data_IF_268968224300
#
_entry.id   IF_268968224300
#
_cell.length_a   1.000
_cell.length_b   1.000
_cell.length_c   1.000
_cell.angle_alpha   90.00
_cell.angle_beta   90.00
_cell.angle_gamma   90.00
#
_symmetry.space_group_name_H-M   'P 1'
#
loop_
_entity.id
_entity.type
_entity.pdbx_description
1 polymer ?
#
# COMPACT_ATOMS: atom_id res chain seq x y z
N UNK A 1 1.24 28.87 -1.08
CA UNK A 1 2.61 27.58 -1.41
C UNK A 1 2.91 26.75 -0.29
N UNK A 2 3.33 25.50 -0.41
CA UNK A 2 3.79 24.37 0.74
C UNK A 2 5.31 23.85 -0.14
N UNK A 3 5.66 22.97 1.13
CA UNK A 3 7.00 22.28 0.73
C UNK A 3 6.05 20.99 -0.37
N UNK A 4 6.97 20.60 -1.08
CA UNK A 4 6.71 19.46 -1.78
C UNK A 4 6.07 18.08 -1.60
N UNK A 5 7.19 17.84 -0.48
CA UNK A 5 7.09 16.51 0.92
C UNK A 5 5.63 16.41 1.16
N UNK A 6 5.20 17.47 1.21
CA UNK A 6 3.66 18.19 2.30
C UNK A 6 4.57 18.79 3.60
N UNK A 7 2.95 18.89 4.47
CA UNK A 7 2.97 19.43 5.74
C UNK A 7 3.77 18.60 6.82
N UNK A 8 4.68 19.58 7.61
CA UNK A 8 5.65 18.51 8.17
C UNK A 8 5.07 18.16 9.73
N UNK A 9 4.22 18.57 9.61
CA UNK A 9 3.01 18.11 11.42
C UNK A 9 2.48 17.23 10.57
N UNK A 10 2.20 16.70 9.81
CA UNK A 10 1.15 15.46 9.07
C UNK A 10 2.20 14.24 8.65
N UNK A 11 3.26 14.59 7.98
CA UNK A 11 4.25 13.89 7.87
C UNK A 11 4.60 12.95 9.41
N UNK A 12 5.44 14.22 10.19
CA UNK A 12 5.54 13.72 11.44
C UNK A 12 4.48 12.58 12.49
N UNK A 13 3.13 12.50 12.14
CA UNK A 13 2.25 12.46 12.18
C UNK A 13 2.14 10.58 11.73
N UNK A 14 2.56 10.67 10.41
CA UNK A 14 2.16 9.64 9.70
C UNK A 14 3.38 8.58 10.26
N UNK A 15 4.64 9.36 10.32
CA UNK A 15 5.55 8.59 10.69
C UNK A 15 5.86 8.31 12.45
N UNK A 16 5.58 8.65 13.46
CA UNK A 16 4.99 8.12 14.79
C UNK A 16 3.91 7.12 14.71
N UNK A 17 3.06 6.99 13.43
CA UNK A 17 1.95 5.72 13.67
C UNK A 17 2.45 4.60 13.22
N UNK A 18 2.94 4.83 11.77
CA UNK A 18 4.00 3.65 10.97
C UNK A 18 4.94 3.10 11.68
N UNK A 19 5.54 3.85 13.31
CA UNK A 19 6.44 3.66 13.62
C UNK A 19 6.52 2.42 14.79
N UNK A 20 7.21 1.71 14.86
CA UNK A 20 6.94 0.51 16.10
C UNK A 20 8.53 0.49 17.19
N UNK A 21 8.43 -0.72 18.08
CA UNK A 21 10.05 -1.39 18.36
C UNK A 21 10.83 -1.95 17.89
N UNK A 22 9.91 -2.09 16.45
CA UNK A 22 10.85 -2.97 15.52
C UNK A 22 10.86 -2.13 13.95
N UNK A 23 10.48 -0.57 13.81
CA UNK A 23 11.08 0.16 12.77
C UNK A 23 10.57 1.63 13.45
N UNK A 24 11.70 2.40 12.48
CA UNK A 24 11.95 3.66 13.24
C UNK A 24 11.51 4.28 11.38
N UNK A 25 10.35 5.23 11.34
CA UNK A 25 10.15 6.27 10.56
C UNK A 25 9.69 7.37 10.96
N UNK A 26 10.85 8.24 10.16
CA UNK A 26 10.88 9.66 10.37
C UNK A 26 9.97 10.25 9.19
N UNK A 27 10.24 11.40 9.28
CA UNK A 27 9.30 12.76 8.38
C UNK A 27 9.96 12.54 7.34
N UNK A 28 11.06 12.16 7.02
CA UNK A 28 11.51 12.24 6.11
C UNK A 28 11.71 11.33 4.99
N UNK A 29 11.14 10.39 5.41
CA UNK A 29 10.57 9.27 5.23
C UNK A 29 9.33 8.95 4.28
N UNK A 30 8.59 10.00 4.77
CA UNK A 30 6.89 10.64 4.12
C UNK A 30 6.78 11.30 2.61
N UNK A 31 6.74 11.34 1.86
CA UNK A 31 5.52 12.21 0.94
C UNK A 31 4.50 12.16 1.04
N UNK A 32 3.77 13.42 1.31
CA UNK A 32 2.44 13.63 1.15
C UNK A 32 1.99 13.70 -0.18
N UNK A 33 0.97 12.46 -0.47
CA UNK A 33 0.36 13.05 -2.01
C UNK A 33 -1.26 13.08 -2.63
N UNK A 34 -1.29 13.16 -3.58
CA UNK A 34 -2.86 14.03 -4.11
C UNK A 34 -3.45 12.49 -3.81
N UNK A 35 -3.26 11.36 -3.36
CA UNK A 35 -3.81 10.18 -2.96
C UNK A 35 -3.42 9.03 -3.02
N UNK A 36 -3.28 7.63 -3.38
CA UNK A 36 -2.79 6.71 -3.46
C UNK A 36 -2.63 6.67 -5.03
N UNK A 37 -3.79 7.15 -6.04
CA UNK A 37 -3.89 7.24 -7.38
C UNK A 37 -2.07 7.99 -7.94
N UNK A 38 -1.65 9.36 -7.36
CA UNK A 38 -0.31 9.93 -7.49
C UNK A 38 0.87 9.10 -6.88
N UNK A 39 0.88 8.11 -6.12
CA UNK A 39 1.70 7.42 -5.37
C UNK A 39 2.06 6.52 -6.62
N UNK A 40 0.89 5.22 -7.07
CA UNK A 40 1.37 4.70 -7.93
C UNK A 40 1.66 5.31 -9.45
N UNK A 41 1.19 6.73 -9.87
CA UNK A 41 1.86 7.61 -11.01
C UNK A 41 3.68 7.76 -10.72
N UNK A 42 3.90 8.61 -9.74
CA UNK A 42 5.22 8.54 -9.14
C UNK A 42 6.43 7.57 -8.82
N UNK A 43 5.80 6.53 -8.67
CA UNK A 43 6.29 5.39 -8.34
C UNK A 43 6.85 4.50 -10.13
N UNK A 44 5.81 4.67 -10.74
CA UNK A 44 6.31 4.90 -12.25
C UNK A 44 7.14 5.37 -12.78
N UNK A 45 6.92 6.90 -12.71
CA UNK A 45 7.62 7.99 -12.97
C UNK A 45 9.10 7.30 -12.96
N UNK A 46 9.52 6.99 -11.26
CA UNK A 46 11.03 6.68 -10.67
C UNK A 46 11.57 5.38 -11.33
N UNK A 47 10.94 4.36 -11.29
CA UNK A 47 11.21 3.19 -11.54
C UNK A 47 10.98 2.85 -12.46
N UNK A 48 10.20 2.77 -13.55
CA UNK A 48 9.56 2.20 -14.32
C UNK A 48 10.22 2.49 -16.01
N UNK A 49 10.73 2.29 -16.73
CA UNK A 49 10.88 2.46 -18.06
C UNK A 49 10.12 1.53 -18.95
N UNK A 50 10.20 2.20 -20.49
CA UNK A 50 9.11 1.63 -21.37
C UNK A 50 9.60 -0.02 -21.45
N UNK A 51 8.53 -0.99 -22.03
CA UNK A 51 9.24 -2.44 -21.95
C UNK A 51 9.24 -3.19 -20.57
N UNK A 52 9.44 -2.75 -19.60
CA UNK A 52 10.02 -2.62 -18.37
C UNK A 52 8.98 -4.43 -17.82
N UNK A 53 9.49 -4.82 -17.37
CA UNK A 53 8.66 -6.46 -16.56
C UNK A 53 8.41 -6.12 -15.10
N UNK A 54 7.14 -6.19 -14.62
CA UNK A 54 6.50 -6.08 -12.87
C UNK A 54 5.74 -7.34 -12.90
N UNK A 55 6.08 -7.96 -11.42
CA UNK A 55 5.34 -8.97 -10.94
C UNK A 55 4.32 -7.84 -10.24
N UNK A 56 3.07 -9.13 -10.63
CA UNK A 56 1.67 -9.02 -9.59
C UNK A 56 0.75 -9.84 -9.52
N UNK A 57 -0.22 -9.44 -8.77
CA UNK A 57 -1.02 -10.89 -8.35
C UNK A 57 -2.00 -10.90 -9.29
N UNK A 58 -2.41 -11.96 -9.31
CA UNK A 58 -3.15 -12.53 -10.28
C UNK A 58 -4.88 -13.44 -9.76
N UNK A 59 -5.91 -12.43 -9.99
CA UNK A 59 -6.13 -11.25 -10.58
C UNK A 59 -5.54 -10.06 -9.64
N UNK A 60 -4.99 -8.77 -10.13
CA UNK A 60 -4.54 -7.31 -9.80
C UNK A 60 -5.58 -6.21 -9.87
N UNK A 61 -4.56 -5.23 -9.26
CA UNK A 61 -5.86 -4.24 -9.22
C UNK A 61 -5.95 -3.23 -10.73
N UNK A 62 -7.05 -3.50 -10.92
CA UNK A 62 -7.02 -2.39 -12.23
C UNK A 62 -6.78 -0.85 -12.47
N UNK A 63 -6.66 0.00 -11.45
CA UNK A 63 -5.94 1.02 -10.99
C UNK A 63 -4.75 1.03 -11.44
N UNK A 64 -3.90 0.29 -11.02
CA UNK A 64 -2.72 0.03 -11.46
C UNK A 64 -2.23 -0.60 -12.20
N UNK A 65 -2.94 -0.95 -12.89
CA UNK A 65 -2.68 -1.26 -14.54
C UNK A 65 -2.75 -0.17 -15.29
N UNK A 66 -3.59 0.45 -15.30
CA UNK A 66 -4.48 1.72 -16.04
C UNK A 66 -3.57 2.61 -16.13
N UNK A 67 -2.88 3.05 -14.78
CA UNK A 67 -1.58 3.97 -14.79
C UNK A 67 -0.46 3.69 -15.14
N UNK A 68 -0.27 2.09 -15.28
CA UNK A 68 1.16 2.22 -15.92
C UNK A 68 0.86 1.49 -17.57
N UNK A 69 -0.42 1.51 -17.55
CA UNK A 69 -0.46 1.71 -19.17
C UNK A 69 0.20 2.17 -20.13
N UNK A 70 0.71 3.39 -19.91
CA UNK A 70 1.74 4.26 -20.96
C UNK A 70 3.04 3.89 -21.35
N UNK A 71 3.37 2.87 -19.97
CA UNK A 71 5.00 2.08 -20.24
C UNK A 71 5.14 0.81 -20.86
N UNK A 72 3.70 0.18 -21.33
CA UNK A 72 3.80 -0.78 -22.20
C UNK A 72 4.67 -2.10 -21.55
N UNK A 73 4.38 -2.21 -20.26
CA UNK A 73 5.04 -3.53 -19.56
C UNK A 73 4.65 -4.91 -19.99
N UNK A 74 5.47 -5.09 -19.41
CA UNK A 74 5.47 -6.99 -19.59
C UNK A 74 4.93 -6.85 -17.92
N UNK A 75 3.66 -7.82 -18.04
CA UNK A 75 3.15 -8.56 -16.59
C UNK A 75 3.55 -9.70 -16.25
N UNK A 76 4.10 -10.76 -15.01
CA UNK A 76 4.20 -11.85 -14.66
C UNK A 76 3.45 -11.95 -13.47
N UNK A 77 2.51 -12.34 -13.89
CA UNK A 77 1.43 -12.77 -12.76
C UNK A 77 1.34 -13.89 -11.61
N UNK A 78 1.21 -13.57 -10.62
CA UNK A 78 2.07 -14.24 -9.73
C UNK A 78 -0.24 -15.24 -9.48
N UNK A 79 -0.09 -16.64 -9.43
CA UNK A 79 -1.25 -16.83 -8.74
C UNK A 79 -1.35 -16.58 -7.34
N UNK A 80 -3.07 -16.59 -6.79
CA UNK A 80 -3.30 -16.35 -5.26
C UNK A 80 -4.15 -17.64 -5.04
N UNK A 81 -4.13 -17.77 -3.64
CA UNK A 81 -4.95 -18.60 -2.82
C UNK A 81 -5.65 -17.94 -2.00
N UNK A 82 -6.31 -18.64 -1.10
CA UNK A 82 -6.83 -18.09 0.24
C UNK A 82 -6.18 -17.52 1.60
N UNK A 83 -4.48 -17.68 1.16
CA UNK A 83 -3.98 -17.13 2.16
C UNK A 83 -3.11 -15.38 1.09
N UNK A 84 -3.57 -15.19 -0.15
CA UNK A 84 -2.81 -14.27 -0.59
C UNK A 84 -2.12 -14.78 -2.31
N UNK A 85 -0.87 -14.11 -2.11
CA UNK A 85 0.11 -14.43 -3.49
C UNK A 85 0.83 -15.24 -2.94
N UNK A 86 0.82 -16.14 -3.57
CA UNK A 86 2.06 -17.83 -3.78
C UNK A 86 3.13 -17.34 -3.77
N UNK A 87 3.85 -17.29 -2.88
CA UNK A 87 5.49 -16.50 -3.20
C UNK A 87 6.72 -17.42 -3.50
N UNK A 88 6.16 -18.77 -3.30
CA UNK A 88 7.09 -19.61 -3.96
C UNK A 88 7.27 -19.45 -5.08
N UNK A 89 6.00 -19.12 -5.90
CA UNK A 89 6.11 -19.09 -7.57
C UNK A 89 6.68 -17.52 -7.92
N UNK A 90 7.35 -16.77 -7.21
CA UNK A 90 7.75 -15.50 -7.53
C UNK A 90 9.29 -15.79 -7.95
N UNK A 91 10.18 -16.25 -6.94
CA UNK A 91 11.54 -17.13 -7.65
C UNK A 91 11.48 -17.33 -8.92
N UNK A 92 11.23 -18.47 -9.44
CA UNK A 92 11.53 -18.95 -10.62
C UNK A 92 11.06 -17.82 -11.98
N UNK A 93 10.11 -17.03 -11.73
CA UNK A 93 9.28 -15.94 -12.69
C UNK A 93 11.26 -14.84 -12.11
N UNK A 94 10.97 -14.34 -11.06
CA UNK A 94 12.67 -13.55 -11.11
C UNK A 94 13.99 -14.19 -11.62
N UNK A 95 13.72 -15.07 -11.67
CA UNK A 95 15.30 -15.94 -12.34
C UNK A 95 15.30 -16.21 -13.54
N UNK A 96 14.11 -16.08 -14.35
CA UNK A 96 13.60 -16.07 -15.75
C UNK A 96 14.14 -15.15 -16.77
N UNK A 97 13.88 -13.84 -16.06
CA UNK A 97 14.24 -12.64 -16.63
C UNK A 97 14.61 -11.28 -15.41
N UNK A 98 14.94 -10.02 -15.84
CA UNK A 98 14.93 -9.17 -15.13
C UNK A 98 13.68 -8.56 -14.80
N UNK A 99 13.29 -8.26 -13.38
CA UNK A 99 11.98 -7.33 -13.15
C UNK A 99 12.46 -6.43 -12.22
N UNK A 100 11.47 -5.07 -12.22
CA UNK A 100 12.04 -3.72 -12.09
C UNK A 100 11.47 -3.63 -10.77
N UNK A 101 10.25 -4.14 -10.18
CA UNK A 101 9.40 -4.40 -8.88
C UNK A 101 8.48 -5.60 -9.15
N UNK A 102 8.15 -5.51 -7.68
CA UNK A 102 6.60 -6.30 -7.15
C UNK A 102 5.78 -5.28 -6.84
N UNK A 103 4.59 -5.25 -7.47
CA UNK A 103 3.24 -5.04 -6.91
C UNK A 103 2.27 -5.67 -6.01
N UNK A 104 1.56 -5.13 -5.31
CA UNK A 104 0.90 -5.95 -4.41
C UNK A 104 -0.22 -5.40 -3.60
N UNK A 105 -1.30 -5.44 -3.28
CA UNK A 105 -2.35 -4.99 -2.06
C UNK A 105 -1.92 -6.52 -1.12
N UNK A 106 -1.14 -6.58 0.20
CA UNK A 106 -1.34 -7.45 0.74
C UNK A 106 -2.63 -7.78 1.82
N UNK A 107 -2.63 -6.69 2.04
CA UNK A 107 -4.19 -6.64 3.22
C UNK A 107 -5.84 -6.16 2.46
N UNK A 108 -6.86 -7.25 2.06
CA UNK A 108 -8.23 -6.91 2.13
C UNK A 108 -7.56 -6.50 -0.10
N UNK A 109 -6.83 -7.57 -0.44
CA UNK A 109 -6.58 -7.57 -2.13
C UNK A 109 -7.96 -7.20 -3.07
N UNK A 110 -7.36 -6.13 -3.79
CA UNK A 110 -8.41 -5.55 -4.74
C UNK A 110 -7.91 -6.14 -6.08
N UNK A 111 -8.88 -7.49 -6.69
CA UNK A 111 -10.48 -7.24 -6.44
C UNK A 111 -10.73 -8.75 -5.05
N UNK A 112 -9.76 -9.27 -4.53
CA UNK A 112 -10.40 -10.79 -4.06
C UNK A 112 -10.97 -10.48 -3.13
N UNK A 113 -10.44 -9.57 -1.99
CA UNK A 113 -10.34 -9.58 -0.58
C UNK A 113 -9.87 -10.38 0.19
N UNK A 114 -9.22 -11.14 -0.30
CA UNK A 114 -7.82 -11.87 0.37
C UNK A 114 -7.02 -11.24 1.13
N UNK A 115 -6.12 -11.61 1.97
CA UNK A 115 -5.37 -10.94 3.02
C UNK A 115 -4.08 -12.05 2.95
N UNK A 116 -2.98 -11.52 2.23
CA UNK A 116 -1.63 -12.06 2.69
C UNK A 116 -1.23 -12.32 3.78
N UNK A 117 -1.26 -13.89 4.12
CA UNK A 117 -0.56 -14.26 5.37
C UNK A 117 0.27 -13.96 6.01
N UNK A 118 0.47 -14.24 7.43
CA UNK A 118 1.65 -13.42 8.22
C UNK A 118 3.10 -14.60 7.85
N UNK A 119 3.02 -15.28 7.61
CA UNK A 119 4.12 -16.35 7.22
C UNK A 119 4.19 -15.88 5.56
N UNK A 120 3.67 -15.80 4.57
CA UNK A 120 4.20 -15.29 3.21
C UNK A 120 4.43 -13.89 3.32
N UNK A 121 3.78 -12.67 4.14
CA UNK A 121 4.74 -11.82 4.58
C UNK A 121 6.58 -11.67 4.67
N UNK A 122 6.35 -12.63 5.82
CA UNK A 122 7.86 -13.40 5.93
C UNK A 122 8.60 -14.04 4.69
N UNK A 123 8.42 -14.68 4.26
CA UNK A 123 8.96 -15.40 3.09
C UNK A 123 9.03 -14.20 2.25
N UNK A 124 8.38 -13.15 1.94
CA UNK A 124 8.08 -12.17 0.62
C UNK A 124 9.36 -11.58 1.10
N UNK A 125 9.51 -10.84 2.28
CA UNK A 125 10.07 -10.22 3.01
C UNK A 125 11.80 -10.81 2.82
N UNK A 126 11.98 -11.78 3.24
CA UNK A 126 13.30 -12.57 2.71
C UNK A 126 13.52 -12.62 1.19
N UNK A 127 12.49 -13.04 0.44
CA UNK A 127 12.89 -12.77 -1.15
C UNK A 127 13.06 -11.36 -1.26
N UNK A 128 12.55 -10.31 -0.61
CA UNK A 128 13.13 -8.95 -1.32
C UNK A 128 14.51 -8.92 -0.68
N UNK A 129 14.81 -8.89 0.44
CA UNK A 129 15.82 -8.97 1.09
C UNK A 129 17.42 -9.61 -0.02
N UNK A 130 17.11 -11.07 -0.72
CA UNK A 130 17.76 -11.90 -1.04
C UNK A 130 17.82 -10.82 -2.59
N UNK A 131 17.32 -10.82 -3.32
CA UNK A 131 17.05 -10.58 -4.55
C UNK A 131 17.59 -8.67 -4.73
N UNK A 132 17.55 -7.77 -3.62
CA UNK A 132 17.14 -6.89 -3.63
C UNK A 132 16.52 -6.18 -4.71
N UNK A 133 14.78 -6.85 -4.79
CA UNK A 133 13.74 -5.75 -6.33
C UNK A 133 12.95 -5.03 -5.23
N UNK A 134 12.82 -4.07 -5.73
CA UNK A 134 11.88 -3.13 -5.23
C UNK A 134 10.29 -3.66 -5.01
N UNK A 135 9.52 -3.40 -4.20
CA UNK A 135 8.51 -3.95 -3.92
C UNK A 135 7.81 -2.36 -3.46
N UNK A 136 6.49 -2.92 -4.12
CA UNK A 136 5.12 -1.40 -3.97
C UNK A 136 4.23 -2.55 -3.14
N UNK A 137 4.05 -1.48 -1.73
CA UNK A 137 3.04 -2.29 -0.96
C UNK A 137 1.90 -1.02 -0.88
N UNK A 138 0.81 -1.43 -1.62
CA UNK A 138 -0.59 -0.67 -1.56
C UNK A 138 -1.01 -0.71 -0.66
N UNK A 139 -1.68 -0.22 0.31
CA UNK A 139 -2.41 -0.37 1.55
C UNK A 139 -3.54 0.33 2.03
N UNK A 140 -4.36 0.95 1.19
CA UNK A 140 -5.44 1.56 1.28
C UNK A 140 -6.70 1.26 2.68
N UNK A 141 -6.49 -0.07 3.00
CA UNK A 141 -7.80 -0.95 3.93
C UNK A 141 -7.34 -1.24 5.12
N UNK A 142 -6.15 -1.80 5.08
CA UNK A 142 -5.59 -2.23 6.32
C UNK A 142 -6.01 -1.76 7.91
N UNK A 143 -6.68 -0.38 7.94
CA UNK A 143 -7.19 0.36 9.25
C UNK A 143 -8.83 -0.23 9.34
N UNK A 144 -9.31 -0.63 8.03
CA UNK A 144 -11.12 -0.78 8.04
C UNK A 144 -10.96 -2.63 8.74
N UNK A 145 -9.69 -3.53 9.13
CA UNK A 145 -10.05 -4.50 9.76
C UNK A 145 -11.00 -4.45 11.03
N UNK A 146 -11.98 -5.53 10.31
CA UNK A 146 -12.98 -5.85 11.56
C UNK A 146 -13.56 -6.96 11.65
N UNK A 147 -12.41 -7.66 11.54
CA UNK A 147 -11.84 -8.91 11.78
C UNK A 147 -11.00 -10.00 11.83
N UNK A 148 -10.70 -10.51 13.17
CA UNK A 148 -8.64 -11.30 12.65
C UNK A 148 -8.03 -10.04 13.23
N UNK A 149 -6.29 -11.02 13.59
CA UNK A 149 -5.88 -10.33 14.06
C UNK A 149 -5.22 -9.04 12.89
N UNK A 150 -4.47 -8.00 13.57
CA UNK A 150 -3.34 -7.23 12.60
C UNK A 150 -2.18 -7.28 12.40
N UNK A 151 -2.03 -7.42 11.19
CA UNK A 151 -0.86 -7.95 10.41
C UNK A 151 -0.08 -7.37 10.58
N UNK A 152 1.49 -7.76 10.80
CA UNK A 152 2.77 -6.87 10.13
C UNK A 152 2.56 -6.24 9.08
N UNK A 153 3.04 -4.97 8.25
CA UNK A 153 3.38 -4.84 6.74
C UNK A 153 4.14 -5.60 6.12
N UNK A 154 4.36 -5.69 4.87
CA UNK A 154 5.55 -6.47 4.21
C UNK A 154 7.07 -5.18 5.00
N UNK A 155 6.54 -3.75 4.28
CA UNK A 155 7.60 -2.93 4.99
C UNK A 155 8.22 -3.27 6.19
N UNK A 156 7.23 -3.57 7.52
CA UNK A 156 7.54 -4.31 8.80
C UNK A 156 8.84 -5.40 8.55
N UNK A 157 7.89 -6.45 8.12
CA UNK A 157 8.80 -7.69 7.85
C UNK A 157 9.94 -7.39 7.11
N UNK A 158 10.07 -6.71 6.16
CA UNK A 158 11.36 -6.56 5.59
C UNK A 158 12.65 -6.04 6.46
N UNK A 159 12.55 -4.79 6.87
CA UNK A 159 12.85 -4.46 7.48
C UNK A 159 13.80 -5.13 8.71
N UNK A 160 12.79 -6.38 9.61
CA UNK A 160 13.15 -7.18 10.36
C UNK A 160 14.01 -8.26 9.57
N UNK A 161 13.74 -8.66 8.34
CA UNK A 161 14.58 -9.79 7.47
C UNK A 161 15.75 -8.89 7.28
N UNK A 162 16.15 -7.92 7.25
CA UNK A 162 17.09 -6.94 7.00
C UNK A 162 17.91 -7.00 8.31
N UNK A 163 17.49 -7.09 9.43
CA UNK A 163 17.79 -6.71 11.50
C UNK A 163 17.71 -5.22 10.49
N UNK A 164 17.77 -4.64 10.41
CA UNK A 164 17.42 -3.05 10.74
C UNK A 164 16.18 -2.27 10.96
N UNK A 165 16.16 -1.50 11.66
CA UNK A 165 15.18 -1.09 12.98
C UNK A 165 14.87 0.13 11.82
N UNK A 166 15.73 1.06 11.13
CA UNK A 166 15.26 1.68 9.70
C UNK A 166 14.72 1.44 8.78
N UNK A 167 13.80 2.44 7.97
CA UNK A 167 13.27 2.86 6.65
C UNK A 167 14.22 3.01 5.65
N UNK A 168 15.23 2.09 5.77
CA UNK A 168 15.83 2.14 4.50
C UNK A 168 16.27 1.05 3.63
N UNK A 169 15.45 -0.09 3.25
CA UNK A 169 15.07 -0.84 2.29
C UNK A 169 14.02 -0.67 1.30
N UNK A 170 13.81 -1.69 0.33
CA UNK A 170 13.42 -1.76 -0.94
C UNK A 170 11.70 -1.96 -0.85
N UNK A 171 11.18 -1.89 0.14
CA UNK A 171 9.73 -1.35 0.20
C UNK A 171 9.69 0.20 0.07
N UNK A 172 8.78 0.14 -0.50
CA UNK A 172 7.80 1.13 -0.88
C UNK A 172 6.09 1.19 -0.31
N UNK A 173 5.84 2.02 0.80
CA UNK A 173 4.45 1.65 1.31
C UNK A 173 3.79 2.71 0.52
N UNK A 174 2.81 2.56 0.15
CA UNK A 174 1.49 3.85 -0.20
C UNK A 174 0.27 3.34 1.03
N UNK A 175 -0.32 4.55 1.59
CA UNK A 175 -1.45 4.54 2.35
C UNK A 175 -2.02 5.80 1.77
N UNK A 176 -3.77 5.53 2.58
CA UNK A 176 -4.57 6.85 1.97
C UNK A 176 -5.16 7.30 3.33
N UNK A 177 -5.84 8.32 3.36
CA UNK A 177 -6.68 9.01 4.12
C UNK A 177 -8.18 8.68 3.01
N UNK A 178 -8.17 8.19 2.00
CA UNK A 178 -9.98 7.96 1.63
C UNK A 178 -10.44 7.41 1.87
N UNK A 179 -9.60 5.71 2.85
CA UNK A 179 -11.41 5.05 3.35
C UNK A 179 -11.04 5.47 5.39
N UNK A 180 -9.93 5.90 5.84
CA UNK A 180 -10.10 5.97 7.08
C UNK A 180 -10.87 7.25 7.35
N UNK A 181 -10.99 8.13 6.60
CA UNK A 181 -11.34 9.24 6.74
C UNK A 181 -12.64 9.49 5.89
N UNK A 182 -12.19 10.50 4.64
CA UNK A 182 -13.42 10.80 3.73
C UNK A 182 -12.46 10.89 1.66
N UNK A 183 -12.60 10.00 0.73
CA UNK A 183 -11.82 9.93 -0.28
C UNK A 183 -11.97 11.52 -1.00
N UNK A 184 -12.96 12.58 -0.92
CA UNK A 184 -12.65 14.02 -1.24
C UNK A 184 -11.61 14.89 -1.41
N UNK A 185 -11.18 14.41 0.03
CA UNK A 185 -9.34 15.07 0.43
C UNK A 185 -8.61 15.11 0.02
N UNK A 186 -8.62 13.92 -0.83
CA UNK A 186 -7.67 13.37 -1.92
C UNK A 186 -6.36 13.40 -1.44
N UNK A 187 -5.89 12.64 0.07
CA UNK A 187 -4.82 13.01 0.73
C UNK A 187 -4.09 11.49 0.88
N UNK A 188 -3.21 11.33 0.49
CA UNK A 188 -2.32 10.07 0.93
C UNK A 188 -0.94 10.43 1.14
N UNK A 189 0.24 9.34 1.36
CA UNK A 189 0.79 9.33 1.48
C UNK A 189 2.30 7.93 1.18
N UNK A 190 3.30 8.34 0.61
CA UNK A 190 4.48 7.47 0.27
C UNK A 190 5.40 7.00 1.79
N UNK A 191 5.61 5.83 2.02
CA UNK A 191 6.51 5.57 3.37
C UNK A 191 8.11 4.58 2.51
N UNK A 192 8.75 5.73 2.20
CA UNK A 192 10.21 4.67 1.68
C UNK A 192 11.40 5.39 2.30
N UNK A 193 12.29 4.52 2.35
CA UNK A 193 13.71 4.72 1.86
C UNK A 193 13.98 6.13 1.38
N UNK A 194 14.74 7.25 2.33
CA UNK A 194 15.27 8.82 2.04
C UNK A 194 15.10 9.03 0.77
N UNK A 195 16.36 7.89 0.22
CA UNK A 195 16.59 8.19 -1.38
C UNK A 195 15.82 8.15 -2.45
N UNK A 196 15.01 7.38 -2.08
CA UNK A 196 13.53 6.78 -2.77
C UNK A 196 12.65 8.13 -2.73
N UNK A 197 12.48 8.35 -1.67
CA UNK A 197 11.20 9.86 -1.27
C UNK A 197 12.08 10.80 -2.10
N UNK A 198 13.39 11.69 -2.17
CA UNK A 198 13.72 12.65 -2.77
C UNK A 198 14.00 12.03 -4.41
N UNK A 199 13.49 11.15 -4.56
CA UNK A 199 13.08 10.91 -6.54
C UNK A 199 11.75 11.35 -6.46
N UNK A 200 10.99 10.65 -5.80
CA UNK A 200 9.87 10.92 -5.84
C UNK A 200 9.39 12.66 -5.54
N UNK A 201 9.84 13.36 -4.85
CA UNK A 201 10.16 14.77 -4.72
C UNK A 201 10.56 14.92 -5.93
N UNK A 202 11.30 14.89 -6.97
CA UNK A 202 11.52 15.65 -7.87
C UNK A 202 10.92 15.10 -8.84
N UNK A 203 10.22 14.13 -8.90
CA UNK A 203 9.12 13.95 -9.68
C UNK A 203 7.88 14.64 -10.02
N UNK A 204 7.35 14.83 -8.46
CA UNK A 204 6.03 15.45 -7.53
C UNK A 204 6.41 16.91 -8.31
N UNK A 205 7.51 17.36 -7.76
CA UNK A 205 7.58 18.75 -8.50
C UNK A 205 7.39 19.27 -10.17
N UNK A 206 7.37 18.55 -10.54
CA UNK A 206 6.89 18.70 -12.46
C UNK A 206 5.59 18.31 -12.65
N UNK A 207 5.15 17.42 -11.43
CA UNK A 207 3.64 16.82 -11.42
C UNK A 207 2.71 18.16 -10.80
N UNK A 208 2.41 18.51 -9.93
CA UNK A 208 1.88 19.35 -8.82
C UNK A 208 2.38 20.19 -7.89
N UNK A 209 3.64 20.06 -8.16
CA UNK A 209 4.60 21.50 -7.22
C UNK A 209 4.19 20.61 -5.47
N UNK A 210 3.17 20.43 -5.14
CA UNK A 210 2.36 20.04 -3.96
C UNK A 210 1.25 19.87 -3.55
N UNK A 211 1.27 18.36 -2.85
CA UNK A 211 -0.91 18.34 -2.33
C UNK A 211 -1.26 19.60 -1.89
N UNK A 212 -2.58 20.25 -2.07
CA UNK A 212 -3.33 21.15 -1.74
C UNK A 212 -2.96 21.26 -0.18
N UNK A 213 -2.54 22.64 0.23
CA UNK A 213 -2.50 22.52 1.56
C UNK A 213 -3.61 22.65 2.70
N UNK A 214 -5.06 23.27 1.95
CA UNK A 214 -5.42 23.38 2.60
C UNK A 214 -6.32 21.94 2.99
N UNK A 215 -6.17 20.82 2.07
CA UNK A 215 -6.53 19.51 2.57
C UNK A 215 -6.04 18.29 3.55
N UNK A 216 -4.95 18.95 3.57
CA UNK A 216 -3.40 18.21 4.26
C UNK A 216 -3.68 19.02 6.00
N UNK A 217 -3.94 20.28 5.74
CA UNK A 217 -4.34 20.71 7.16
C UNK A 217 -5.49 20.48 8.19
N UNK A 218 -6.61 19.91 6.94
CA UNK A 218 -8.12 19.68 7.31
C UNK A 218 -7.93 18.44 7.99
N UNK A 219 -6.96 17.44 6.53
CA UNK A 219 -6.46 16.12 7.03
C UNK A 219 -5.82 15.80 8.78
N UNK A 220 -4.99 16.56 8.95
CA UNK A 220 -3.81 16.80 10.11
C UNK A 220 -5.18 17.88 11.19
N UNK A 221 -5.91 18.83 11.21
CA UNK A 221 -6.87 18.70 12.49
C UNK A 221 -7.74 17.64 12.11
N UNK A 222 -8.05 17.00 11.80
CA UNK A 222 -9.05 15.69 12.67
C UNK A 222 -8.53 14.58 12.45
N UNK A 223 -7.20 14.08 12.62
CA UNK A 223 -6.53 13.27 12.58
C UNK A 223 -5.54 13.22 14.17
N UNK A 224 -5.13 14.41 14.25
CA UNK A 224 -4.46 14.97 15.34
C UNK A 224 -5.13 14.65 16.85
N UNK A 225 -6.23 14.56 16.78
CA UNK A 225 -7.75 13.96 18.04
C UNK A 225 -7.82 12.40 17.47
N UNK A 226 -6.67 12.12 18.52
CA UNK A 226 -6.57 10.70 18.43
C UNK A 226 -7.71 9.74 19.28
N UNK A 227 -8.59 10.16 19.80
CA UNK A 227 -9.98 10.20 20.40
C UNK A 227 -10.95 9.84 18.84
N UNK A 228 -11.20 11.06 18.54
CA UNK A 228 -12.57 11.08 17.32
C UNK A 228 -11.47 10.59 16.19
N UNK A 229 -10.23 10.62 16.10
CA UNK A 229 -10.25 9.65 14.76
C UNK A 229 -10.62 7.51 15.00
N UNK A 230 -10.18 7.25 16.32
CA UNK A 230 -10.26 5.87 16.77
C UNK A 230 -11.67 5.64 16.68
N UNK A 231 -12.92 6.65 17.13
CA UNK A 231 -14.24 6.33 17.34
C UNK A 231 -14.92 6.18 16.23
N UNK A 232 -14.12 7.31 14.92
CA UNK A 232 -14.65 7.24 13.76
C UNK A 232 -14.43 6.13 13.02
N UNK A 233 -13.02 5.33 12.91
CA UNK A 233 -12.73 3.87 12.37
C UNK A 233 -13.37 2.49 12.95
N UNK A 234 -13.69 3.13 14.34
CA UNK A 234 -14.44 1.97 14.95
C UNK A 234 -16.19 2.21 14.71
N UNK A 235 -16.84 3.34 13.92
CA UNK A 235 -17.76 3.61 13.43
C UNK A 235 -18.02 2.98 12.30
N UNK A 236 -16.73 3.09 11.26
CA UNK A 236 -16.45 2.60 10.19
C UNK A 236 -16.45 1.07 9.84
N UNK A 237 -15.75 0.80 11.10
CA UNK A 237 -15.54 -0.98 11.05
C UNK A 237 -16.70 -1.74 11.35
N UNK A 238 -17.33 -1.61 12.38
CA UNK A 238 -18.98 -1.65 12.26
C UNK A 238 -19.61 -1.35 11.32
N UNK A 239 -20.36 -0.24 10.86
CA UNK A 239 -20.99 -0.16 9.49
C UNK A 239 -20.49 -1.28 8.30
N UNK A 240 -19.16 -1.49 8.14
CA UNK A 240 -18.25 -2.58 6.99
C UNK A 240 -18.88 -3.70 7.25
N UNK A 241 -18.92 -4.21 8.55
CA UNK A 241 -18.73 -5.46 9.44
C UNK A 241 -20.17 -5.95 8.85
N UNK A 242 -21.43 -5.13 9.56
CA UNK A 242 -22.37 -5.42 9.39
C UNK A 242 -23.06 -5.24 7.28
N UNK A 243 -22.62 -4.77 6.57
CA UNK A 243 -22.61 -4.73 5.35
C UNK A 243 -22.09 -6.16 4.36
N UNK A 244 -21.33 -6.18 5.13
CA UNK A 244 -20.34 -7.62 4.69
C UNK A 244 -21.48 -8.71 5.23
N UNK A 245 -21.51 -8.57 6.15
CA UNK A 245 -22.76 -9.47 6.77
C UNK A 245 -24.08 -10.17 6.35
N UNK A 246 -24.62 -8.66 6.07
CA UNK A 246 -25.87 -9.13 5.00
C UNK A 246 -25.70 -9.54 3.39
N UNK A 247 -24.38 -9.05 2.82
CA UNK A 247 -23.82 -9.45 1.17
C UNK A 247 -23.86 -10.76 1.85
N UNK A 248 -23.19 -11.38 2.68
CA UNK A 248 -22.60 -12.82 2.58
C UNK A 248 -23.92 -13.68 2.61
N UNK A 249 -25.27 -13.03 3.79
CA UNK A 249 -26.23 -14.09 4.23
C UNK A 249 -27.03 -13.67 2.75
N UNK A 250 -27.30 -12.86 1.82
CA UNK A 250 -27.91 -12.74 0.31
C UNK A 250 -26.92 -13.09 -0.80
N UNK A 251 -25.88 -13.86 -0.58
CA UNK A 251 -24.89 -14.47 -1.41
C UNK A 251 -25.64 -16.12 -1.37
N UNK A 252 -25.26 -16.51 -0.03
CA UNK A 252 -26.01 -17.75 0.44
C UNK A 252 -26.98 -18.31 0.25
N UNK A 253 -28.20 -17.28 -0.01
CA UNK A 253 -29.48 -17.50 0.08
C UNK A 253 -30.10 -17.65 -1.19
N UNK A 254 -28.86 -16.65 -2.51
CA UNK A 254 -29.37 -16.38 -4.01
C UNK A 254 -29.22 -16.64 -4.75
N UNK A 255 -27.16 -17.25 -4.39
CA UNK A 255 -26.73 -17.69 -5.40
C UNK A 255 -26.46 -19.47 -5.64
N UNK A 256 -26.58 -20.07 -6.90
CA UNK A 256 -26.61 -21.60 -6.96
C UNK A 256 -25.27 -21.82 -6.02
N UNK A 257 -25.31 -23.27 -5.66
CA UNK A 257 -24.32 -23.88 -4.82
C UNK A 257 -22.92 -23.85 -5.39
N UNK A 258 -22.92 -23.86 -7.21
CA UNK A 258 -21.50 -24.10 -7.80
C UNK A 258 -20.39 -22.54 -7.37
N UNK A 259 -21.10 -21.54 -7.28
CA UNK A 259 -21.01 -20.65 -6.72
C UNK A 259 -19.88 -19.85 -5.83
N UNK A 260 -18.81 -19.54 -5.72
CA UNK A 260 -18.10 -19.30 -5.09
C UNK A 260 -17.57 -18.34 -4.84
N UNK A 261 -17.31 -17.62 -3.61
CA UNK A 261 -17.07 -16.00 -2.96
C UNK A 261 -15.68 -15.87 -2.39
N UNK A 262 -15.25 -14.90 -1.84
CA UNK A 262 -14.10 -14.77 -1.34
C UNK A 262 -14.61 -13.52 0.14
#
# INVERSE_FOLDING_TARGET
>A
YSTTEGMRELREWIAQRMSSDALTVDADNILIVSGSQQALDLAGRVLIDEGDRVVVENPTYVGMLQCWKPYNLHFSAIPTDADGMQIEAIEPVLRSAPHKLIYSIPTFQNPMGITLSAERRVQLARLLVEYGIPFYEDDPYSVLRYSGDELPTVLLSEAQARGSRMLDGSVMYAGTFSKMLTPGLRVGWVAAAAPVIDKLVQAKQAQDLHTGRLAQLITYEIVRDGAFLAQHIETLRRTYRQRRDLMLRMLAECFPEEVTWT
#
